data_IF_075174548654
#
_entry.id   IF_075174548654
#
_cell.length_a   1.000
_cell.length_b   1.000
_cell.length_c   1.000
_cell.angle_alpha   90.00
_cell.angle_beta   90.00
_cell.angle_gamma   90.00
#
_symmetry.space_group_name_H-M   'P 1'
#
loop_
_entity.id
_entity.type
_entity.pdbx_description
1 polymer ?
#
# COMPACT_ATOMS: atom_id res chain seq x y z
N UNK A 1 -14.08 -1.08 4.70
CA UNK A 1 -13.37 -0.05 5.72
C UNK A 1 -11.75 -0.77 5.58
N UNK A 2 -10.83 -0.18 5.67
CA UNK A 2 -9.34 -0.48 4.66
C UNK A 2 -9.09 -1.67 5.41
N UNK A 3 -9.31 -1.63 6.93
CA UNK A 3 -8.70 -3.51 7.60
C UNK A 3 -9.41 -4.62 6.48
N UNK A 4 -10.86 -4.51 6.03
CA UNK A 4 -11.41 -5.50 5.08
C UNK A 4 -11.04 -5.70 3.87
N UNK A 5 -10.82 -4.40 3.32
CA UNK A 5 -10.53 -4.15 1.84
C UNK A 5 -8.98 -4.79 1.59
N UNK A 6 -7.83 -4.77 2.93
CA UNK A 6 -6.76 -5.07 2.37
C UNK A 6 -6.68 -6.54 3.07
N UNK A 7 -7.50 -6.88 3.66
CA UNK A 7 -7.35 -8.06 4.25
C UNK A 7 -7.94 -9.14 3.20
N UNK A 8 -9.23 -8.66 2.37
CA UNK A 8 -9.37 -9.33 1.37
C UNK A 8 -8.40 -9.55 -0.01
N UNK A 9 -7.68 -8.49 -0.06
CA UNK A 9 -6.42 -8.01 -1.33
C UNK A 9 -5.42 -8.94 -0.68
N UNK A 10 -4.95 -9.13 0.29
CA UNK A 10 -3.85 -9.89 0.79
C UNK A 10 -3.94 -11.23 1.27
N UNK A 11 -5.43 -11.68 1.16
CA UNK A 11 -6.05 -13.16 1.72
C UNK A 11 -5.58 -13.74 3.10
N UNK A 12 -4.95 -12.46 3.94
CA UNK A 12 -4.61 -12.77 5.28
C UNK A 12 -4.82 -11.67 5.87
N UNK A 13 -4.94 -12.41 7.29
CA UNK A 13 -5.09 -10.80 8.35
C UNK A 13 -3.83 -10.27 8.29
N UNK A 14 -3.72 -8.73 8.88
CA UNK A 14 -2.85 -7.74 9.12
C UNK A 14 -2.25 -8.25 10.62
N UNK A 15 -1.36 -7.75 10.85
CA UNK A 15 -0.38 -8.20 12.30
C UNK A 15 -0.90 -6.58 13.21
N UNK A 16 -1.46 -7.20 14.15
CA UNK A 16 -1.61 -5.71 15.36
C UNK A 16 -0.19 -5.02 15.59
N UNK A 17 -0.20 -3.65 15.87
CA UNK A 17 0.65 -2.71 16.17
C UNK A 17 0.32 -1.45 16.91
N UNK A 18 0.70 -1.38 17.65
CA UNK A 18 0.41 0.38 18.57
C UNK A 18 -0.72 1.22 18.05
N UNK A 19 -1.86 0.57 18.10
CA UNK A 19 -2.87 1.05 18.25
C UNK A 19 -3.38 0.68 16.74
N UNK A 20 -2.70 -0.34 15.93
CA UNK A 20 -3.76 -0.01 14.62
C UNK A 20 -2.98 -1.34 14.06
N UNK A 21 -2.67 -1.73 12.90
CA UNK A 21 -2.50 -2.49 12.27
C UNK A 21 -1.20 -2.49 11.28
N UNK A 22 -0.67 -3.73 10.77
CA UNK A 22 0.51 -3.24 9.19
C UNK A 22 0.86 -5.00 8.51
N UNK A 23 0.91 -4.37 7.53
CA UNK A 23 1.46 -5.18 6.64
C UNK A 23 3.05 -5.32 6.40
N UNK A 24 3.63 -6.45 6.12
CA UNK A 24 4.54 -6.25 5.74
C UNK A 24 5.31 -7.07 4.45
N UNK A 25 5.39 -6.11 3.16
CA UNK A 25 5.17 -6.75 1.84
C UNK A 25 6.70 -6.99 1.59
N UNK A 26 7.22 -8.04 1.04
CA UNK A 26 8.40 -8.29 0.93
C UNK A 26 8.53 -9.03 -0.98
N UNK A 27 9.17 -7.92 -1.56
CA UNK A 27 9.77 -8.16 -2.86
C UNK A 27 10.21 -10.30 -2.96
N UNK A 28 9.57 -10.54 -3.89
CA UNK A 28 10.34 -12.21 -3.95
C UNK A 28 9.87 -12.34 -5.94
N UNK A 29 11.17 -12.33 -6.52
CA UNK A 29 10.82 -13.39 -7.80
C UNK A 29 9.95 -12.66 -8.66
N UNK A 30 9.37 -11.44 -9.04
CA UNK A 30 9.11 -10.84 -9.99
C UNK A 30 7.27 -10.72 -9.10
N UNK A 31 7.35 -11.06 -7.85
CA UNK A 31 6.20 -11.05 -7.23
C UNK A 31 6.81 -10.51 -5.71
N UNK A 32 5.47 -10.43 -4.81
CA UNK A 32 5.61 -10.37 -3.30
C UNK A 32 5.17 -11.52 -3.06
N UNK A 33 5.60 -11.06 -1.22
CA UNK A 33 4.42 -12.17 -0.13
C UNK A 33 4.84 -11.13 1.21
N UNK A 34 3.55 -11.81 1.98
CA UNK A 34 3.47 -11.11 3.05
C UNK A 34 4.42 -11.79 4.03
N UNK A 35 5.17 -10.98 4.83
CA UNK A 35 6.36 -11.62 5.70
C UNK A 35 6.24 -11.13 7.14
N UNK A 36 6.87 -10.74 8.22
CA UNK A 36 7.39 -11.32 9.24
C UNK A 36 7.74 -10.06 10.15
N UNK A 37 8.96 -9.56 9.23
CA UNK A 37 9.90 -8.84 9.54
C UNK A 37 10.09 -8.34 8.39
N UNK A 38 11.05 -6.90 8.20
CA UNK A 38 11.75 -6.76 7.12
C UNK A 38 13.07 -7.32 6.99
N UNK A 39 13.35 -7.78 6.21
CA UNK A 39 14.50 -8.35 5.79
C UNK A 39 15.62 -7.40 4.98
N UNK A 40 16.89 -7.55 5.21
CA UNK A 40 18.14 -7.29 4.40
C UNK A 40 18.11 -7.96 3.04
N UNK A 41 18.96 -6.92 1.93
CA UNK A 41 19.35 -7.79 0.93
C UNK A 41 18.28 -7.53 -0.08
N UNK A 42 17.39 -6.77 0.00
CA UNK A 42 15.37 -7.46 -0.88
C UNK A 42 15.24 -5.70 -0.20
N UNK A 43 13.68 -5.76 -1.07
CA UNK A 43 13.04 -3.91 -1.01
C UNK A 43 11.78 -4.92 -0.24
N UNK A 44 11.25 -4.28 0.41
CA UNK A 44 10.31 -4.56 1.52
C UNK A 44 9.48 -3.09 1.57
N UNK A 45 7.68 -3.36 2.07
CA UNK A 45 7.17 -2.46 2.11
C UNK A 45 6.95 -2.53 4.14
N UNK A 46 6.47 -1.58 4.55
CA UNK A 46 6.09 -1.59 5.83
C UNK A 46 4.65 -0.82 5.34
N UNK A 47 3.14 -1.35 5.61
CA UNK A 47 2.13 -0.51 5.39
C UNK A 47 1.47 -0.49 6.60
N UNK A 48 1.73 0.43 7.11
CA UNK A 48 0.65 0.73 8.43
C UNK A 48 -0.36 1.53 8.34
N UNK A 49 -1.60 0.54 9.02
CA UNK A 49 -3.08 1.77 9.15
C UNK A 49 -3.37 1.51 10.18
N UNK A 50 -5.05 2.24 10.52
CA UNK A 50 -5.55 2.26 12.34
C UNK A 50 -7.01 2.18 11.70
N UNK A 51 -7.90 2.49 12.86
CA UNK A 51 -9.35 2.74 12.90
C UNK A 51 -9.96 3.56 11.57
N UNK A 52 -9.01 4.92 11.74
CA UNK A 52 -9.25 5.85 11.19
C UNK A 52 -9.01 6.19 9.33
N UNK A 53 -8.89 5.14 9.19
CA UNK A 53 -8.14 4.75 7.59
C UNK A 53 -6.70 5.75 7.47
N UNK A 54 -5.87 6.31 8.33
CA UNK A 54 -4.75 6.77 8.64
C UNK A 54 -3.72 6.11 8.09
N UNK A 55 -3.22 6.18 6.76
CA UNK A 55 -1.98 5.16 6.13
C UNK A 55 -0.36 6.10 6.99
N UNK A 56 0.43 4.71 7.05
CA UNK A 56 1.79 5.33 6.87
C UNK A 56 2.37 3.86 5.84
N UNK A 57 3.14 4.90 5.19
CA UNK A 57 3.84 3.67 4.01
C UNK A 57 5.33 3.64 4.34
N UNK A 58 5.87 3.13 4.06
CA UNK A 58 7.34 2.92 4.29
C UNK A 58 8.67 1.66 3.68
N UNK A 59 8.70 2.09 2.80
CA UNK A 59 9.69 1.41 1.55
C UNK A 59 11.29 1.00 2.38
N UNK A 60 11.90 0.22 2.48
CA UNK A 60 12.78 -0.57 2.90
C UNK A 60 13.52 -1.09 1.53
N UNK A 61 15.43 -0.85 1.62
CA UNK A 61 15.55 -1.22 0.63
C UNK A 61 17.03 -1.99 1.84
N UNK A 62 17.21 -3.02 1.92
CA UNK A 62 18.39 -3.58 2.43
C UNK A 62 17.90 -3.33 3.78
N UNK A 63 16.86 -3.40 4.55
CA UNK A 63 16.27 -2.85 5.74
C UNK A 63 16.75 -1.76 6.34
N UNK A 64 16.76 -1.15 5.22
CA UNK A 64 17.18 0.57 5.56
C UNK A 64 16.11 1.31 4.42
N UNK A 65 15.17 2.30 5.66
CA UNK A 65 13.94 2.63 5.03
C UNK A 65 14.55 3.83 4.03
N UNK A 66 14.46 3.74 2.76
CA UNK A 66 14.68 4.68 2.08
C UNK A 66 13.34 5.52 1.46
N UNK A 67 12.44 5.68 1.89
CA UNK A 67 10.87 6.34 1.98
C UNK A 67 10.27 6.73 2.77
N UNK A 68 9.38 7.40 3.70
CA UNK A 68 8.29 7.04 4.29
C UNK A 68 7.08 8.30 3.72
N UNK A 69 5.80 7.84 3.34
CA UNK A 69 4.42 8.37 3.46
C UNK A 69 3.66 8.23 4.35
N UNK A 70 3.18 9.41 5.20
CA UNK A 70 2.51 9.03 6.91
C UNK A 70 1.21 10.31 6.74
N UNK A 71 0.96 9.78 7.67
CA UNK A 71 -0.73 10.96 8.33
C UNK A 71 -1.39 11.16 7.22
N UNK A 72 -1.90 10.05 6.20
CA UNK A 72 -2.22 10.09 5.24
C UNK A 72 -4.14 9.43 5.25
N UNK A 73 -5.00 10.10 5.49
CA UNK A 73 -6.15 9.80 5.47
C UNK A 73 -6.27 9.09 3.96
N UNK A 74 -7.19 7.71 3.65
CA UNK A 74 -8.07 7.07 2.98
C UNK A 74 -9.00 7.25 2.30
N UNK A 75 -9.52 7.92 1.40
CA UNK A 75 -10.97 8.02 0.82
C UNK A 75 -11.15 6.07 0.44
N UNK A 76 -10.52 5.49 -0.72
CA UNK A 76 -10.32 4.39 -1.29
C UNK A 76 -9.73 3.66 -1.39
N UNK A 77 -9.80 2.51 -1.66
CA UNK A 77 -8.78 1.64 -1.85
C UNK A 77 -9.19 0.65 -3.25
N UNK A 78 -8.13 0.62 -4.18
CA UNK A 78 -8.37 0.01 -5.49
C UNK A 78 -7.21 -0.69 -5.58
N UNK A 79 -7.33 -1.93 -6.63
CA UNK A 79 -6.88 -3.01 -7.30
C UNK A 79 -6.89 -2.20 -8.79
N UNK A 80 -4.94 -2.13 -9.25
CA UNK A 80 -4.80 -1.63 -10.33
C UNK A 80 -5.43 -2.69 -11.67
N UNK A 81 -6.14 -2.34 -12.40
CA UNK A 81 -6.43 -3.04 -13.40
C UNK A 81 -5.66 -4.53 -13.88
N UNK A 82 -4.58 -4.07 -14.06
CA UNK A 82 -3.36 -5.59 -14.29
C UNK A 82 -3.11 -6.21 -12.71
N UNK A 83 -3.50 -5.77 -11.76
CA UNK A 83 -3.61 -6.82 -10.21
C UNK A 83 -2.20 -6.35 -9.78
N UNK A 84 -1.33 -5.60 -10.46
CA UNK A 84 -0.13 -5.19 -10.46
C UNK A 84 0.40 -4.34 -9.22
N UNK A 85 -0.50 -3.51 -8.49
CA UNK A 85 -0.52 -2.57 -7.24
C UNK A 85 -1.93 -2.27 -6.90
N UNK A 86 -1.96 -1.19 -5.39
CA UNK A 86 -2.52 -1.02 -4.94
C UNK A 86 -2.80 0.46 -4.72
N UNK A 87 -4.00 1.28 -5.21
CA UNK A 87 -3.88 2.58 -5.22
C UNK A 87 -4.81 2.87 -3.88
N UNK A 88 -4.11 3.99 -3.33
CA UNK A 88 -4.87 4.50 -2.12
C UNK A 88 -5.11 6.10 -2.72
N UNK A 89 -6.64 6.36 -2.43
CA UNK A 89 -6.99 7.85 -3.16
C UNK A 89 -7.20 8.32 -1.30
N UNK A 90 -6.59 9.60 -1.79
CA UNK A 90 -6.78 10.37 -0.68
C UNK A 90 -7.88 10.96 -0.26
N UNK A 91 -7.99 11.14 1.01
CA UNK A 91 -9.53 12.01 1.34
C UNK A 91 -9.71 13.44 0.74
N UNK A 92 -8.04 14.20 1.66
CA UNK A 92 -8.00 15.73 1.35
C UNK A 92 -7.87 16.28 -0.20
N UNK A 93 -7.49 15.28 -0.99
CA UNK A 93 -7.03 15.44 -2.44
C UNK A 93 -7.40 14.24 -3.29
N UNK A 94 -8.53 13.90 -3.69
CA UNK A 94 -9.26 13.01 -4.28
C UNK A 94 -8.91 13.13 -5.44
N UNK A 95 -8.09 13.71 -6.10
CA UNK A 95 -7.50 13.98 -7.66
C UNK A 95 -5.81 13.26 -7.57
N UNK A 96 -5.57 12.95 -6.34
CA UNK A 96 -4.02 12.37 -6.10
C UNK A 96 -4.40 11.05 -5.27
N UNK A 97 -3.60 9.96 -5.50
CA UNK A 97 -3.50 9.10 -5.27
C UNK A 97 -1.85 8.28 -4.74
N UNK A 98 -1.60 7.87 -3.84
CA UNK A 98 -0.29 6.62 -3.79
C UNK A 98 -0.67 5.40 -4.22
N UNK A 99 0.64 5.24 -4.95
CA UNK A 99 0.26 4.02 -5.74
C UNK A 99 1.66 3.04 -4.49
N UNK A 100 1.05 1.94 -4.12
CA UNK A 100 2.13 0.48 -4.03
C UNK A 100 2.02 -0.43 -4.83
N UNK A 101 3.69 -0.20 -6.02
CA UNK A 101 3.07 -1.18 -6.95
C UNK A 101 4.17 -2.56 -6.00
N UNK A 102 3.33 -4.13 -6.54
CA UNK A 102 3.68 -5.34 -6.16
C UNK A 102 4.76 -5.94 -6.74
N UNK A 103 4.16 -5.63 -8.47
CA UNK A 103 4.86 -6.32 -9.00
C UNK A 103 5.27 -5.61 -10.06
N UNK A 104 6.44 -5.89 -11.16
CA UNK A 104 7.32 -6.70 -10.98
C UNK A 104 8.47 -6.76 -9.65
N UNK A 105 8.03 -5.78 -9.14
CA UNK A 105 8.97 -4.86 -8.03
C UNK A 105 8.36 -3.65 -6.99
N UNK A 106 8.79 -3.72 -6.27
CA UNK A 106 8.00 -2.72 -4.87
C UNK A 106 8.59 -1.23 -5.33
N UNK A 107 7.81 -0.36 -5.37
CA UNK A 107 7.41 1.01 -5.66
C UNK A 107 6.83 1.60 -5.31
N UNK A 108 6.99 3.03 -4.46
CA UNK A 108 5.63 4.12 -4.22
C UNK A 108 5.92 4.77 -5.18
N UNK A 109 4.84 5.38 -5.89
CA UNK A 109 4.65 6.23 -6.62
C UNK A 109 3.55 7.70 -6.20
N UNK A 110 3.47 8.86 -6.60
CA UNK A 110 2.19 9.47 -6.55
C UNK A 110 1.76 10.26 -7.52
N UNK A 111 0.44 9.64 -7.64
CA UNK A 111 0.25 10.56 -9.51
C UNK A 111 -1.13 10.95 -9.14
N UNK A 112 -1.79 11.41 -10.42
CA UNK A 112 -3.22 12.09 -10.20
C UNK A 112 -3.82 10.75 -10.45
N UNK A 113 -5.01 10.43 -9.14
CA UNK A 113 -6.29 9.70 -9.59
C UNK A 113 -7.04 10.46 -10.64
N UNK A 114 -7.58 9.56 -11.66
CA UNK A 114 -8.54 9.74 -12.64
C UNK A 114 -8.81 8.83 -12.61
N UNK A 115 -10.07 8.66 -11.87
CA UNK A 115 -11.43 8.10 -12.14
C UNK A 115 -12.18 7.98 -13.72
N UNK A 116 -11.14 6.87 -14.47
CA UNK A 116 -11.58 6.58 -15.69
C UNK A 116 -13.22 6.89 -16.15
N UNK A 117 -14.05 7.95 -16.39
CA UNK A 117 -14.87 8.06 -16.12
C UNK A 117 -15.61 7.16 -17.45
N UNK A 118 -16.12 6.36 -17.53
CA UNK A 118 -16.84 5.59 -18.98
C UNK A 118 -17.41 5.98 -18.93
N UNK A 119 -17.98 7.23 -18.61
CA UNK A 119 -19.36 8.16 -18.94
C UNK A 119 -18.82 9.40 -19.05
N UNK A 120 -17.90 9.73 -19.33
CA UNK A 120 -17.62 10.98 -20.27
C UNK A 120 -18.22 10.67 -21.55
N UNK A 121 -19.26 11.37 -21.89
CA UNK A 121 -19.82 11.54 -22.83
C UNK A 121 -18.89 12.64 -23.79
#
# INVERSE_FOLDING_TARGET
MLYEDLETLFQTAPKEDRGGWKYIIQEQNDTFKIGDEILKNQMSVELYFNEYDEVKITLYKDGIPITTMQKITISKVELDEDEEGIQFVLERMPSRMIRLQLKPYLALEMGPYWEVCDDCE
#
